data_IF_709036081696
#
_entry.id   IF_709036081696
#
_cell.length_a   1.000
_cell.length_b   1.000
_cell.length_c   1.000
_cell.angle_alpha   90.00
_cell.angle_beta   90.00
_cell.angle_gamma   90.00
#
_symmetry.space_group_name_H-M   'P 1'
#
loop_
_entity.id
_entity.type
_entity.pdbx_description
1 polymer ?
#
# COMPACT_ATOMS: atom_id res chain seq x y z
N UNK A 1 30.42 24.20 43.09
CA UNK A 1 29.73 24.90 41.83
C UNK A 1 28.67 23.49 41.82
N UNK A 2 27.11 23.51 41.63
CA UNK A 2 26.33 22.78 41.24
C UNK A 2 25.83 22.89 40.20
N UNK A 3 26.38 21.46 39.30
CA UNK A 3 25.78 20.90 37.72
C UNK A 3 24.24 21.13 37.83
N UNK A 4 23.46 22.09 36.72
CA UNK A 4 22.40 21.83 36.66
C UNK A 4 21.56 21.26 35.81
N UNK A 5 21.52 19.96 36.19
CA UNK A 5 21.00 18.83 35.67
C UNK A 5 19.87 19.41 34.49
N UNK A 6 19.90 19.83 33.09
CA UNK A 6 18.88 20.20 32.15
C UNK A 6 18.17 19.06 31.88
N UNK A 7 16.85 19.03 31.84
CA UNK A 7 15.90 18.50 31.90
C UNK A 7 15.90 18.22 30.38
N UNK A 8 16.61 16.72 29.72
CA UNK A 8 16.33 16.46 28.40
C UNK A 8 14.54 16.30 28.14
N UNK A 9 14.39 17.50 27.70
CA UNK A 9 12.75 17.07 26.81
C UNK A 9 12.75 16.38 25.29
N UNK A 10 12.14 15.19 25.93
CA UNK A 10 11.92 14.24 24.91
C UNK A 10 11.08 14.90 24.10
N UNK A 11 10.63 15.68 22.74
CA UNK A 11 9.57 16.46 21.88
C UNK A 11 9.04 15.22 21.45
N UNK A 12 8.58 14.24 22.06
CA UNK A 12 7.26 13.30 20.86
C UNK A 12 6.94 14.56 20.37
N UNK A 13 7.28 15.22 19.14
CA UNK A 13 6.58 15.83 18.32
C UNK A 13 5.17 14.83 17.78
N UNK A 14 4.22 15.00 18.49
CA UNK A 14 2.99 14.72 17.80
C UNK A 14 3.09 15.87 16.58
N UNK A 15 2.62 14.86 14.95
CA UNK A 15 2.97 16.13 13.91
C UNK A 15 1.37 17.20 14.51
N UNK A 16 1.78 18.11 14.38
CA UNK A 16 0.34 18.99 14.96
C UNK A 16 -0.48 18.82 13.60
N UNK A 17 -1.49 18.53 14.18
CA UNK A 17 -2.81 17.99 12.96
C UNK A 17 -2.77 17.01 12.12
N UNK A 18 -2.58 16.11 12.39
CA UNK A 18 -3.09 14.58 10.96
C UNK A 18 -4.43 15.06 11.19
N UNK A 19 -4.92 15.45 10.33
CA UNK A 19 -6.27 15.46 9.83
C UNK A 19 -7.10 14.48 9.58
N UNK A 20 -6.51 13.30 9.12
CA UNK A 20 -7.15 11.96 8.37
C UNK A 20 -5.97 10.69 9.64
N UNK A 21 -7.25 9.93 9.76
CA UNK A 21 -6.90 8.88 10.65
C UNK A 21 -6.68 7.43 9.93
N UNK A 22 -7.00 7.42 8.87
CA UNK A 22 -6.52 6.46 7.25
C UNK A 22 -6.08 7.20 6.14
N UNK A 23 -5.45 6.44 5.12
CA UNK A 23 -5.41 6.63 3.95
C UNK A 23 -6.52 6.27 3.32
N UNK A 24 -7.29 6.47 1.93
CA UNK A 24 -7.97 5.76 1.30
C UNK A 24 -7.71 4.92 0.48
N UNK A 25 -8.34 3.27 0.53
CA UNK A 25 -8.26 2.57 -0.52
C UNK A 25 -8.28 3.15 -2.09
N UNK A 26 -7.49 2.38 -2.78
CA UNK A 26 -7.44 2.96 -4.42
C UNK A 26 -8.74 2.31 -4.72
N UNK A 27 -9.27 3.11 -6.16
CA UNK A 27 -10.37 3.19 -6.61
C UNK A 27 -10.50 2.44 -7.57
N UNK A 28 -11.63 2.20 -8.29
CA UNK A 28 -12.10 1.32 -9.63
C UNK A 28 -10.80 0.14 -9.85
N UNK A 29 -10.58 -0.27 -9.12
CA UNK A 29 -9.51 -1.83 -9.25
C UNK A 29 -10.32 -2.53 -10.31
N UNK A 30 -9.24 -2.78 -11.09
CA UNK A 30 -9.92 -4.01 -12.21
C UNK A 30 -8.27 -4.86 -12.23
N UNK A 31 -8.85 -5.99 -12.94
CA UNK A 31 -7.84 -7.46 -13.10
C UNK A 31 -7.43 -7.29 -14.08
N UNK A 32 -7.10 -7.47 -15.27
CA UNK A 32 -7.02 -7.90 -16.95
C UNK A 32 -5.83 -9.25 -17.07
N UNK A 33 -6.66 -10.11 -17.34
CA UNK A 33 -5.71 -11.22 -17.84
C UNK A 33 -5.08 -10.71 -19.22
N UNK A 34 -3.70 -11.28 -18.70
CA UNK A 34 -2.63 -11.34 -20.16
C UNK A 34 -1.78 -12.86 -20.26
N UNK A 35 -1.40 -13.14 -21.80
CA UNK A 35 -0.55 -14.24 -21.85
C UNK A 35 0.62 -14.12 -20.87
N UNK A 36 0.76 -15.04 -19.76
CA UNK A 36 1.56 -14.87 -18.39
C UNK A 36 2.17 -13.85 -17.45
N UNK A 37 0.93 -12.88 -17.46
CA UNK A 37 0.37 -11.74 -17.06
C UNK A 37 -0.54 -11.55 -16.08
N UNK A 38 -0.88 -11.06 -15.07
CA UNK A 38 -2.50 -10.09 -14.91
C UNK A 38 -1.94 -8.50 -14.88
N UNK A 39 -2.42 -7.46 -15.69
CA UNK A 39 -2.85 -6.34 -15.48
C UNK A 39 -3.14 -5.80 -14.39
N UNK A 40 -3.27 -4.88 -12.82
CA UNK A 40 -3.82 -4.21 -12.31
C UNK A 40 -3.85 -2.59 -12.48
N UNK A 41 -5.14 -2.65 -12.82
CA UNK A 41 -5.41 -1.02 -13.24
C UNK A 41 -6.07 -0.57 -11.72
N UNK A 42 -6.09 0.65 -10.88
CA UNK A 42 -6.89 1.51 -10.63
C UNK A 42 -6.74 2.76 -10.50
N UNK A 43 -7.66 3.61 -10.06
CA UNK A 43 -7.18 4.98 -9.62
C UNK A 43 -6.82 5.01 -8.44
N UNK A 44 -5.70 6.55 -8.20
CA UNK A 44 -5.35 6.87 -7.03
C UNK A 44 -5.71 7.35 -5.91
N UNK A 45 -5.69 7.04 -4.49
CA UNK A 45 -6.52 7.56 -3.86
C UNK A 45 -6.35 9.13 -3.72
N UNK A 46 -7.79 10.20 -3.57
CA UNK A 46 -7.72 11.56 -3.43
C UNK A 46 -7.34 12.46 -2.40
N UNK A 47 -6.11 11.58 -1.42
CA UNK A 47 -5.98 12.11 -0.05
C UNK A 47 -4.20 13.15 -0.40
N UNK A 48 -4.19 13.93 -0.46
CA UNK A 48 -2.91 15.10 0.41
C UNK A 48 -1.86 14.31 0.81
N UNK A 49 -2.15 13.48 1.67
CA UNK A 49 -1.13 12.52 2.74
C UNK A 49 -0.76 11.17 1.85
N UNK A 50 -1.48 11.20 0.39
CA UNK A 50 -1.23 9.36 -0.16
C UNK A 50 0.42 9.78 -0.51
N UNK A 51 0.90 8.41 -0.58
CA UNK A 51 2.27 8.25 -0.62
C UNK A 51 2.64 7.08 -1.30
N UNK A 52 2.39 6.21 -0.97
CA UNK A 52 2.31 4.91 -2.07
C UNK A 52 1.46 3.67 -2.20
N UNK A 53 1.22 2.83 -2.68
CA UNK A 53 0.74 1.66 -2.58
C UNK A 53 1.67 0.46 -2.60
N UNK A 54 1.18 -1.01 -1.89
CA UNK A 54 1.67 -2.05 -1.87
C UNK A 54 0.54 -2.64 -2.68
N UNK A 55 1.11 -3.76 -3.75
CA UNK A 55 0.28 -4.85 -4.43
C UNK A 55 0.71 -6.15 -3.97
N UNK A 56 0.12 -6.89 -3.70
CA UNK A 56 0.56 -8.59 -2.52
C UNK A 56 -0.17 -9.12 -3.49
N UNK A 57 0.40 -10.57 -3.82
CA UNK A 57 -0.18 -11.41 -4.54
C UNK A 57 -0.56 -12.34 -3.90
N UNK A 58 -1.50 -13.10 -3.59
CA UNK A 58 -1.86 -14.57 -2.56
C UNK A 58 -2.41 -15.45 -4.02
N UNK A 59 -2.41 -16.79 -3.52
CA UNK A 59 -3.00 -18.02 -4.41
C UNK A 59 -4.80 -17.39 -3.98
N UNK A 60 -5.49 -18.71 -4.15
CA UNK A 60 -6.50 -19.11 -3.32
C UNK A 60 -6.93 -19.19 -2.19
N UNK A 61 -6.03 -19.83 -1.44
CA UNK A 61 -5.52 -20.25 -0.41
C UNK A 61 -4.83 -19.46 0.47
N UNK A 62 -4.65 -18.27 0.03
CA UNK A 62 -3.99 -17.24 1.18
C UNK A 62 -2.77 -17.45 1.15
N UNK A 63 -2.11 -17.92 0.32
CA UNK A 63 -0.53 -18.53 0.56
C UNK A 63 -0.21 -16.66 -0.18
N UNK A 64 1.20 -16.70 0.68
CA UNK A 64 1.69 -14.97 0.05
C UNK A 64 2.54 -15.66 -1.11
N UNK A 65 3.00 -14.96 -2.26
CA UNK A 65 3.46 -15.26 -3.31
C UNK A 65 4.89 -13.91 -3.31
N UNK A 66 4.23 -12.76 -3.60
CA UNK A 66 5.16 -11.45 -4.06
C UNK A 66 4.13 -10.58 -3.22
N UNK A 67 5.24 -9.36 -3.19
CA UNK A 67 4.66 -8.00 -2.61
C UNK A 67 5.86 -7.09 -3.58
N UNK A 68 5.14 -5.59 -3.46
CA UNK A 68 5.87 -4.51 -4.54
C UNK A 68 5.65 -3.42 -4.11
N UNK A 69 6.10 -2.38 -3.88
CA UNK A 69 5.63 -1.12 -3.19
C UNK A 69 5.62 -0.28 -4.53
N UNK A 70 4.62 0.56 -4.87
CA UNK A 70 4.62 1.39 -6.42
C UNK A 70 4.81 2.95 -5.37
N UNK A 71 5.18 3.80 -6.41
CA UNK A 71 4.98 5.06 -5.89
C UNK A 71 3.80 6.15 -5.95
N UNK A 72 3.21 7.30 -5.16
CA UNK A 72 2.36 7.92 -6.10
C UNK A 72 2.41 8.32 -7.34
N UNK A 73 1.52 8.18 -8.58
CA UNK A 73 1.24 8.40 -9.91
C UNK A 73 1.04 7.06 -10.08
N UNK A 74 1.53 5.75 -9.73
CA UNK A 74 1.46 4.32 -10.24
C UNK A 74 0.13 4.58 -10.53
N UNK A 75 -0.99 4.32 -10.95
CA UNK A 75 -2.25 3.47 -11.70
C UNK A 75 -2.27 2.02 -12.47
N UNK A 76 -0.83 1.17 -12.60
CA UNK A 76 -1.14 0.10 -13.22
C UNK A 76 -0.02 -0.70 -12.95
N UNK A 77 -0.27 -1.95 -12.62
CA UNK A 77 1.25 -2.63 -12.19
C UNK A 77 0.58 -4.31 -12.93
N UNK A 78 1.73 -4.89 -13.89
CA UNK A 78 1.96 -5.78 -14.20
C UNK A 78 2.91 -7.32 -13.38
N UNK A 79 1.99 -8.02 -13.57
CA UNK A 79 2.28 -9.14 -12.06
C UNK A 79 2.89 -10.10 -13.37
N UNK A 80 4.09 -10.43 -13.71
CA UNK A 80 4.18 -11.47 -14.53
C UNK A 80 4.75 -12.41 -13.52
N UNK A 81 4.94 -14.14 -14.53
CA UNK A 81 5.06 -15.40 -13.86
C UNK A 81 4.41 -16.03 -12.60
N UNK A 82 2.96 -15.71 -12.74
CA UNK A 82 2.29 -16.52 -12.23
C UNK A 82 2.19 -17.62 -13.40
N UNK A 83 2.36 -18.57 -12.43
CA UNK A 83 2.80 -19.88 -12.63
C UNK A 83 2.04 -20.71 -13.14
N UNK A 84 0.38 -21.02 -12.83
CA UNK A 84 -0.36 -22.08 -13.03
C UNK A 84 -1.57 -21.04 -13.75
N UNK A 85 -2.07 -21.82 -14.92
CA UNK A 85 -3.19 -21.07 -15.59
C UNK A 85 -4.64 -21.99 -14.98
N UNK A 86 -4.06 -22.51 -14.03
CA UNK A 86 -5.71 -23.42 -13.21
C UNK A 86 -5.44 -23.04 -11.44
N UNK A 87 -5.06 -21.74 -11.39
CA UNK A 87 -4.76 -21.12 -10.10
C UNK A 87 -5.17 -19.56 -10.23
N UNK A 88 -6.30 -19.34 -9.19
CA UNK A 88 -6.82 -18.62 -8.85
C UNK A 88 -6.10 -17.34 -7.99
N UNK A 89 -5.85 -16.47 -8.23
CA UNK A 89 -5.09 -15.20 -7.47
C UNK A 89 -5.88 -14.41 -7.04
N UNK A 90 -5.56 -13.79 -5.71
CA UNK A 90 -5.81 -12.71 -4.79
C UNK A 90 -5.00 -11.94 -5.22
N UNK A 91 -5.68 -10.54 -5.89
CA UNK A 91 -4.46 -9.78 -5.43
C UNK A 91 -5.07 -8.53 -4.55
N UNK A 92 -4.27 -8.19 -3.76
CA UNK A 92 -4.75 -7.01 -2.52
C UNK A 92 -3.34 -5.19 -2.86
N UNK A 93 -4.26 -4.80 -2.49
CA UNK A 93 -3.66 -3.05 -2.91
C UNK A 93 -4.03 -2.21 -1.36
N UNK A 94 -3.52 -2.05 -1.07
CA UNK A 94 -2.86 -1.40 0.43
C UNK A 94 -2.19 -0.02 -0.06
N UNK A 95 -2.93 1.30 0.26
CA UNK A 95 -2.30 2.84 0.05
C UNK A 95 -1.66 2.85 1.30
N UNK A 96 -0.90 3.60 1.53
CA UNK A 96 -0.10 4.03 2.66
C UNK A 96 0.29 5.67 2.79
N UNK A 97 0.59 6.33 3.65
CA UNK A 97 0.21 7.83 3.60
C UNK A 97 2.16 8.00 3.81
N UNK A 98 2.29 9.48 3.88
CA UNK A 98 3.77 10.44 4.00
C UNK A 98 4.53 9.76 5.43
N UNK A 99 4.00 8.89 7.08
CA UNK A 99 4.45 8.38 7.51
C UNK A 99 4.43 7.33 7.59
N UNK A 100 4.30 6.42 6.21
CA UNK A 100 4.15 4.76 6.40
C UNK A 100 3.09 4.62 7.02
N UNK A 101 2.07 5.08 7.55
CA UNK A 101 0.99 4.06 7.84
C UNK A 101 -0.02 3.84 6.79
N UNK A 102 -0.31 2.55 7.08
CA UNK A 102 -1.18 1.40 6.40
C UNK A 102 -3.16 2.25 6.52
N UNK A 103 -3.10 2.59 5.10
CA UNK A 103 -4.85 2.63 4.95
C UNK A 103 -5.01 1.61 4.47
N UNK A 104 -6.33 1.55 4.17
CA UNK A 104 -7.59 0.33 3.48
C UNK A 104 -6.93 0.09 2.27
N UNK A 105 -7.73 -1.32 2.42
CA UNK A 105 -6.94 -2.69 1.87
C UNK A 105 -8.00 -2.71 0.62
N UNK A 106 -8.02 -3.04 -0.82
CA UNK A 106 -8.75 -3.41 -1.97
C UNK A 106 -8.38 -4.63 -1.98
N UNK A 107 -9.53 -5.59 -2.80
CA UNK A 107 -8.91 -7.00 -3.10
C UNK A 107 -9.55 -6.80 -4.42
N UNK A 108 -8.97 -7.96 -5.63
CA UNK A 108 -9.35 -8.15 -6.63
C UNK A 108 -8.54 -9.54 -7.09
N UNK A 109 -9.86 -9.58 -8.23
CA UNK A 109 -9.69 -11.73 -8.76
C UNK A 109 -9.38 -11.49 -9.95
#
# INVERSE_FOLDING_TARGET
MKEMNKPSYFYTLLSPQKIFNSVAAVKNLTAESAPGAVHLIWEEPTEDNFSYVTVSVFTKYNTFIHSESLPKGSIHCSINRLISSQCEYLFQIQSFDLEKEAGEIVRGS
#
